data_IF_945385703863
#
_entry.id   IF_945385703863
#
_cell.length_a   1.000
_cell.length_b   1.000
_cell.length_c   1.000
_cell.angle_alpha   90.00
_cell.angle_beta   90.00
_cell.angle_gamma   90.00
#
_symmetry.space_group_name_H-M   'P 1'
#
loop_
_entity.id
_entity.type
_entity.pdbx_description
1 polymer ?
#
# COMPACT_ATOMS: atom_id res chain seq x y z
N UNK A 1 -9.25 17.60 11.12
CA UNK A 1 -9.65 16.01 11.07
C UNK A 1 -9.13 15.12 9.75
N UNK A 2 -8.38 13.87 9.67
CA UNK A 2 -8.00 13.60 9.02
C UNK A 2 -9.50 12.25 8.45
N UNK A 3 -9.12 12.65 7.07
CA UNK A 3 -10.26 11.74 6.18
C UNK A 3 -9.59 10.21 6.58
N UNK A 4 -10.62 9.28 6.51
CA UNK A 4 -10.69 7.87 6.51
C UNK A 4 -9.60 7.35 5.03
N UNK A 5 -9.11 6.67 5.15
CA UNK A 5 -8.30 5.84 3.44
C UNK A 5 -9.53 5.21 3.01
N UNK A 6 -9.76 5.09 2.01
CA UNK A 6 -10.65 4.08 1.34
C UNK A 6 -10.29 2.69 1.35
N UNK A 7 -11.74 1.84 1.85
CA UNK A 7 -11.92 0.62 1.59
C UNK A 7 -11.00 -0.56 0.92
N UNK A 8 -11.26 -1.28 0.09
CA UNK A 8 -10.71 -1.97 -0.90
C UNK A 8 -12.39 -3.08 -0.94
N UNK A 9 -12.92 -3.00 -1.91
CA UNK A 9 -14.16 -3.48 -2.38
C UNK A 9 -14.22 -4.79 -2.88
N UNK A 10 -12.63 -5.23 -3.59
CA UNK A 10 -12.65 -6.45 -4.53
C UNK A 10 -11.00 -6.21 -4.65
N UNK A 11 -11.02 -7.86 -4.85
CA UNK A 11 -9.33 -8.44 -5.02
C UNK A 11 -9.62 -9.17 -5.65
N UNK A 12 -8.97 -9.52 -6.95
CA UNK A 12 -8.32 -10.70 -7.39
C UNK A 12 -7.38 -10.43 -8.43
N UNK A 13 -6.67 -11.53 -9.09
CA UNK A 13 -5.63 -11.56 -9.61
C UNK A 13 -5.54 -10.44 -11.12
N UNK A 14 -4.40 -9.63 -10.74
CA UNK A 14 -4.89 -8.00 -11.59
C UNK A 14 -5.53 -7.22 -11.72
N UNK A 15 -6.06 -7.35 -10.20
CA UNK A 15 -7.54 -5.95 -10.51
C UNK A 15 -7.76 -5.93 -8.85
N UNK A 16 -8.05 -4.83 -8.07
CA UNK A 16 -8.31 -4.17 -6.75
C UNK A 16 -9.21 -3.31 -7.49
N UNK A 17 -10.27 -3.46 -6.37
CA UNK A 17 -11.41 -2.59 -6.57
C UNK A 17 -11.31 -1.56 -5.40
N UNK A 18 -11.48 -0.27 -5.65
CA UNK A 18 -11.74 0.64 -4.33
C UNK A 18 -12.75 1.66 -4.23
N UNK A 19 -12.85 1.68 -2.80
CA UNK A 19 -14.06 2.74 -2.82
C UNK A 19 -14.12 4.04 -3.46
N UNK A 20 -15.13 4.80 -3.56
CA UNK A 20 -15.10 5.87 -4.58
C UNK A 20 -14.40 5.81 -5.36
N UNK A 21 -14.06 4.54 -6.66
CA UNK A 21 -13.06 5.01 -7.74
C UNK A 21 -14.37 3.59 -8.81
N UNK A 22 -14.52 3.88 -9.78
CA UNK A 22 -15.88 3.36 -10.42
C UNK A 22 -14.53 2.26 -11.28
N UNK A 23 -13.27 2.82 -11.40
CA UNK A 23 -12.82 1.85 -12.55
C UNK A 23 -11.67 1.40 -11.70
N UNK A 24 -11.33 -0.45 -11.57
CA UNK A 24 -10.50 -0.59 -10.80
C UNK A 24 -8.98 -0.74 -11.06
N UNK A 25 -8.21 -0.86 -10.33
CA UNK A 25 -6.39 -0.15 -10.14
C UNK A 25 -5.76 -2.10 -10.57
N UNK A 26 -4.95 -1.87 -11.65
CA UNK A 26 -3.85 -3.03 -11.07
C UNK A 26 -3.25 -3.39 -9.56
N UNK A 27 -2.57 -2.28 -9.75
CA UNK A 27 -2.00 -1.63 -8.50
C UNK A 27 -1.96 -0.69 -8.08
N UNK A 28 -1.97 0.09 -6.56
CA UNK A 28 -2.75 1.02 -6.13
C UNK A 28 -1.86 1.25 -4.88
N UNK A 29 -2.35 2.79 -4.58
CA UNK A 29 -1.57 3.41 -3.70
C UNK A 29 -3.17 4.33 -2.70
N UNK A 30 -2.74 3.95 -1.76
CA UNK A 30 -4.23 4.23 -0.92
C UNK A 30 -3.92 4.98 0.45
N UNK A 31 -4.56 6.53 0.79
CA UNK A 31 -3.71 6.85 1.53
C UNK A 31 -4.98 7.58 2.19
N UNK A 32 -5.13 8.77 3.42
CA UNK A 32 -6.24 9.10 4.04
C UNK A 32 -6.56 9.83 3.12
N UNK A 33 -8.12 9.80 2.66
CA UNK A 33 -8.75 10.36 1.40
C UNK A 33 -8.59 10.53 -0.04
N UNK A 34 -7.88 9.12 -0.15
CA UNK A 34 -7.94 9.20 -1.87
C UNK A 34 -7.07 7.63 -1.95
N UNK A 35 -6.64 7.64 -3.63
CA UNK A 35 -5.91 6.30 -3.83
C UNK A 35 -5.85 6.70 -5.03
N UNK A 36 -4.31 6.33 -5.83
CA UNK A 36 -4.26 6.31 -7.13
C UNK A 36 -3.81 5.34 -7.67
N UNK A 37 -3.73 4.96 -8.93
CA UNK A 37 -2.84 3.95 -9.60
C UNK A 37 -1.13 3.64 -8.98
N UNK A 38 -0.44 2.88 -8.75
CA UNK A 38 0.73 2.35 -8.78
C UNK A 38 1.44 2.16 -9.84
N UNK A 39 2.53 3.11 -10.19
CA UNK A 39 3.27 2.59 -11.52
C UNK A 39 4.58 2.48 -10.96
N UNK A 40 4.59 1.32 -10.77
CA UNK A 40 6.31 0.87 -10.41
C UNK A 40 7.41 1.66 -11.10
N UNK A 41 7.11 2.35 -12.10
CA UNK A 41 8.15 2.62 -13.41
C UNK A 41 8.10 4.26 -13.21
N UNK A 42 7.62 4.47 -11.92
CA UNK A 42 7.64 6.07 -11.79
C UNK A 42 9.45 6.15 -11.12
N UNK A 43 9.19 5.14 -10.25
CA UNK A 43 10.63 4.89 -8.85
C UNK A 43 11.80 4.03 -9.50
N UNK A 44 11.12 3.33 -10.54
CA UNK A 44 11.85 2.05 -10.86
C UNK A 44 11.91 0.61 -10.50
N UNK A 45 10.89 0.96 -9.53
CA UNK A 45 10.76 -0.66 -8.51
C UNK A 45 10.97 -1.85 -9.39
N UNK A 46 11.21 -2.68 -8.98
CA UNK A 46 11.34 -4.39 -9.38
C UNK A 46 10.49 -5.17 -8.02
N UNK A 47 10.28 -6.30 -8.76
CA UNK A 47 10.19 -7.26 -7.66
C UNK A 47 11.75 -7.45 -6.50
N UNK A 48 12.34 -7.63 -7.05
CA UNK A 48 13.63 -7.68 -6.19
C UNK A 48 14.80 -6.41 -6.81
N UNK A 49 15.40 -5.72 -5.85
CA UNK A 49 15.22 -5.51 -4.52
C UNK A 49 14.30 -4.95 -3.78
N UNK A 50 12.72 -4.65 -4.36
CA UNK A 50 11.65 -4.26 -4.38
C UNK A 50 11.02 -2.91 -4.12
N UNK A 51 10.22 -2.79 -3.22
CA UNK A 51 9.46 -1.37 -2.92
C UNK A 51 11.02 -0.64 -2.08
N UNK A 52 10.54 0.57 -2.42
CA UNK A 52 11.78 1.59 -1.80
C UNK A 52 10.76 2.48 -1.42
N UNK A 53 11.63 3.61 -1.04
CA UNK A 53 11.42 5.08 -0.01
C UNK A 53 9.95 5.76 -1.20
N UNK A 54 10.83 5.65 -2.17
CA UNK A 54 10.01 6.89 -3.26
C UNK A 54 9.38 6.63 -3.11
N UNK A 55 8.65 4.90 -3.25
CA UNK A 55 7.65 4.71 -3.37
C UNK A 55 6.14 4.60 -2.46
N UNK A 56 6.56 4.93 -1.09
CA UNK A 56 6.20 5.07 0.45
C UNK A 56 5.96 6.16 0.47
N UNK A 57 7.19 7.16 -0.32
CA UNK A 57 7.08 9.20 0.44
C UNK A 57 4.97 9.46 0.00
N UNK A 58 4.61 9.58 -0.90
CA UNK A 58 3.53 9.86 -1.45
C UNK A 58 2.25 9.54 -0.59
N UNK A 59 2.18 8.20 0.36
CA UNK A 59 1.24 8.01 1.20
C UNK A 59 1.92 8.57 2.62
N UNK A 60 2.78 9.23 2.56
CA UNK A 60 3.52 9.34 4.03
C UNK A 60 3.05 10.51 4.01
N UNK A 61 3.26 11.35 2.67
CA UNK A 61 2.74 12.86 2.83
C UNK A 61 1.69 13.45 2.76
N UNK A 62 0.85 12.35 2.66
CA UNK A 62 -0.95 12.43 2.75
C UNK A 62 -1.34 12.28 3.92
N UNK A 63 -0.33 11.64 5.11
CA UNK A 63 -0.93 11.94 6.50
C UNK A 63 -0.55 10.50 6.97
N UNK A 64 -0.29 9.30 6.38
CA UNK A 64 -0.05 8.10 7.14
C UNK A 64 1.36 8.16 7.59
N UNK A 65 0.69 7.24 8.90
CA UNK A 65 1.67 7.17 9.78
C UNK A 65 1.89 5.24 10.24
N UNK A 66 0.60 4.88 9.59
CA UNK A 66 1.24 3.11 9.61
C UNK A 66 0.82 3.03 7.83
N UNK A 67 1.80 2.05 7.65
CA UNK A 67 1.73 1.54 6.04
C UNK A 67 1.71 -0.13 5.55
N UNK A 68 0.72 -0.09 5.00
CA UNK A 68 0.28 -1.63 4.56
C UNK A 68 1.06 -1.89 3.41
N UNK A 69 1.60 -2.85 2.76
CA UNK A 69 2.14 -3.16 1.72
C UNK A 69 1.75 -5.32 0.99
N UNK A 70 1.14 -4.78 0.34
CA UNK A 70 0.39 -6.03 -0.35
C UNK A 70 1.28 -6.44 -1.36
N UNK A 71 2.59 -7.61 -0.73
CA UNK A 71 3.52 -7.97 -1.62
C UNK A 71 2.94 -8.94 -3.20
N UNK A 72 1.95 -8.99 -3.64
CA UNK A 72 1.15 -9.70 -4.13
C UNK A 72 0.36 -10.64 -4.06
N UNK A 73 0.02 -11.89 -5.26
CA UNK A 73 -1.18 -12.95 -4.82
C UNK A 73 0.41 -13.91 -4.16
N UNK A 74 1.59 -14.03 -4.77
CA UNK A 74 2.31 -14.98 -4.16
C UNK A 74 3.18 -14.34 -3.47
N UNK A 75 3.16 -13.27 -2.96
CA UNK A 75 4.35 -12.39 -2.29
C UNK A 75 5.73 -12.43 -2.69
N UNK A 76 5.22 -12.10 -4.05
CA UNK A 76 6.65 -11.97 -4.82
C UNK A 76 7.91 -10.46 -4.69
N UNK A 77 7.27 -9.40 -4.39
CA UNK A 77 7.10 -8.15 -4.60
C UNK A 77 8.15 -8.33 -3.24
N UNK A 78 8.99 -8.11 -2.88
CA UNK A 78 10.11 -7.35 -1.57
C UNK A 78 9.94 -5.74 -1.28
N UNK A 79 10.15 -6.15 0.15
CA UNK A 79 10.50 -4.49 0.08
C UNK A 79 11.78 -4.76 0.93
N UNK A 80 12.65 -3.30 0.53
CA UNK A 80 14.15 -3.86 0.23
C UNK A 80 14.42 -3.16 1.92
N UNK A 81 15.52 -3.69 2.27
CA UNK A 81 16.10 -2.93 3.99
C UNK A 81 16.12 -1.87 4.40
N UNK A 82 16.59 -1.31 3.10
CA UNK A 82 16.72 0.25 2.85
C UNK A 82 15.32 0.76 3.20
N UNK A 83 14.46 0.56 2.85
CA UNK A 83 12.73 1.08 2.62
C UNK A 83 12.40 0.81 4.41
N UNK A 84 12.60 -0.85 4.62
CA UNK A 84 12.29 -0.80 6.38
C UNK A 84 13.14 -0.27 7.49
N UNK A 85 14.63 -0.05 6.70
CA UNK A 85 15.11 0.87 8.04
C UNK A 85 14.95 2.07 7.58
N UNK A 86 14.46 2.75 7.07
CA UNK A 86 13.97 4.10 6.74
C UNK A 86 12.73 4.33 7.39
N UNK A 87 11.78 3.51 6.78
CA UNK A 87 10.47 3.76 7.77
C UNK A 87 10.41 3.74 8.92
N UNK A 88 11.41 2.36 9.85
CA UNK A 88 11.68 2.52 10.95
C UNK A 88 11.74 3.74 11.86
N UNK A 89 12.93 4.24 11.09
CA UNK A 89 13.84 5.63 11.22
C UNK A 89 12.72 6.64 12.33
N UNK A 90 11.86 6.62 10.94
CA UNK A 90 10.82 7.52 10.84
C UNK A 90 9.42 7.72 11.79
N UNK A 91 9.63 6.24 12.04
CA UNK A 91 8.74 6.20 13.55
C UNK A 91 7.08 5.63 12.80
N UNK A 92 7.42 5.39 11.02
CA UNK A 92 6.63 4.46 10.49
C UNK A 92 6.05 3.43 11.01
N UNK A 93 4.84 3.19 11.14
CA UNK A 93 4.57 1.43 11.50
C UNK A 93 4.84 0.02 10.21
N UNK A 94 5.25 -0.25 9.75
CA UNK A 94 5.04 -1.41 8.61
C UNK A 94 4.74 -2.63 9.05
N UNK A 95 3.49 -2.90 7.76
CA UNK A 95 3.26 -4.45 8.35
C UNK A 95 3.09 -4.46 6.84
N UNK A 96 3.69 -5.98 6.45
CA UNK A 96 3.69 -6.47 4.77
C UNK A 96 3.09 -7.83 5.08
N UNK A 97 2.67 -8.41 4.26
CA UNK A 97 2.16 -9.58 3.83
C UNK A 97 1.69 -9.95 2.31
N UNK A 98 1.73 -10.90 1.82
CA UNK A 98 0.69 -11.08 0.86
C UNK A 98 -0.57 -10.62 0.56
N UNK A 99 -0.81 -9.95 -0.88
CA UNK A 99 -1.82 -9.11 -0.62
C UNK A 99 -3.14 -9.50 0.11
N UNK A 100 -3.62 -10.59 -0.16
CA UNK A 100 -5.27 -10.94 0.56
C UNK A 100 -4.97 -10.35 2.16
N UNK A 101 -3.87 -10.68 2.40
CA UNK A 101 -4.05 -10.86 4.10
C UNK A 101 -3.54 -9.69 4.40
N UNK A 102 -2.74 -8.70 3.47
CA UNK A 102 -2.30 -6.98 3.95
C UNK A 102 -3.41 -6.78 4.06
N UNK A 103 -4.73 -6.94 2.74
CA UNK A 103 -5.64 -6.21 3.07
C UNK A 103 -6.59 -6.22 3.89
N UNK A 104 -6.55 -7.52 4.82
CA UNK A 104 -7.27 -7.59 5.86
C UNK A 104 -6.59 -6.32 6.96
N UNK A 105 -5.26 -6.61 6.81
CA UNK A 105 -4.74 -5.74 8.51
C UNK A 105 -5.22 -4.62 7.66
N UNK A 106 -5.14 -4.06 6.58
CA UNK A 106 -5.39 -2.73 6.18
C UNK A 106 -6.93 -2.07 6.76
N UNK A 107 -8.04 -2.86 6.41
CA UNK A 107 -9.27 -2.97 6.86
C UNK A 107 -9.17 -2.76 8.84
N UNK A 108 -8.65 -3.87 9.02
CA UNK A 108 -8.47 -3.43 10.20
C UNK A 108 -7.78 -2.17 11.14
N UNK A 109 -6.68 -2.26 11.00
CA UNK A 109 -6.17 -0.82 10.72
C UNK A 109 -6.56 0.52 10.37
N UNK A 110 -7.01 0.79 9.65
CA UNK A 110 -8.14 1.82 9.22
C UNK A 110 -9.20 1.71 10.12
N UNK A 111 -9.59 0.93 10.68
CA UNK A 111 -10.65 1.10 11.86
C UNK A 111 -10.52 1.90 13.05
N UNK A 112 -9.44 1.91 12.96
CA UNK A 112 -8.65 2.31 14.76
C UNK A 112 -8.65 3.30 14.72
N UNK A 113 -7.69 3.80 12.93
CA UNK A 113 -7.41 5.23 12.53
C UNK A 113 -7.14 5.42 11.47
N UNK A 114 -7.20 7.02 10.98
CA UNK A 114 -7.49 7.02 9.40
C UNK A 114 -6.06 7.33 9.26
N UNK A 115 -4.83 7.25 9.84
CA UNK A 115 -3.52 7.66 9.11
C UNK A 115 -2.97 5.98 9.12
N UNK A 116 -3.73 5.66 7.87
CA UNK A 116 -3.61 4.41 7.35
C UNK A 116 -3.05 5.03 5.92
N UNK A 117 -2.16 4.18 5.53
CA UNK A 117 -2.32 3.99 3.74
C UNK A 117 -1.49 2.71 3.69
N UNK A 118 -1.91 2.45 2.02
CA UNK A 118 -1.30 0.98 1.16
C UNK A 118 -0.47 1.36 -0.03
N UNK A 119 0.40 -0.03 0.00
CA UNK A 119 0.77 0.06 -1.65
C UNK A 119 -0.03 -1.64 -1.95
N UNK A 120 -0.75 -2.03 -2.45
CA UNK A 120 -1.24 -2.95 -3.36
C UNK A 120 -0.90 -3.64 -4.35
N UNK A 121 0.11 -4.30 -4.96
CA UNK A 121 0.43 -5.04 -6.12
C UNK A 121 -0.68 -6.48 -5.89
N UNK A 122 -1.05 -6.82 -7.03
CA UNK A 122 -2.05 -7.39 -7.18
C UNK A 122 -1.76 -8.76 -8.19
N UNK A 123 -0.36 -9.13 -8.81
CA UNK A 123 -0.04 -9.96 -9.67
C UNK A 123 1.04 -10.87 -8.74
N UNK A 124 2.05 -11.28 -9.37
CA UNK A 124 2.68 -12.18 -7.99
C UNK A 124 3.60 -11.33 -7.20
#
# INVERSE_FOLDING_TARGET
>A
MTPKPPRVTGLEWGRLEVEGRPEAYKDAKLWPGGSRGWDWNETGTRHSPGVQLADVEEILERGARAVVIGRGMHGRLEVSTETREALAERGVELHDARTPDAVETYHRLREKAPEVGALFHTTC
#
